data_IF_286235650535
#
_entry.id   IF_286235650535
#
_cell.length_a   1.000
_cell.length_b   1.000
_cell.length_c   1.000
_cell.angle_alpha   90.00
_cell.angle_beta   90.00
_cell.angle_gamma   90.00
#
_symmetry.space_group_name_H-M   'P 1'
#
loop_
_entity.id
_entity.type
_entity.pdbx_description
1 polymer ?
#
# COMPACT_ATOMS: atom_id res chain seq x y z
N UNK A 1 1.95 20.63 -12.67
CA UNK A 1 0.97 19.60 -12.09
C UNK A 1 2.22 18.19 -11.89
N UNK A 2 2.96 17.99 -12.85
CA UNK A 2 4.37 17.21 -12.61
C UNK A 2 5.11 17.32 -11.72
N UNK A 3 5.49 19.02 -10.75
CA UNK A 3 6.23 19.63 -10.41
C UNK A 3 5.86 19.04 -8.60
N UNK A 4 4.53 18.59 -8.49
CA UNK A 4 4.17 18.13 -6.74
C UNK A 4 4.53 16.52 -6.91
N UNK A 5 4.75 15.67 -7.92
CA UNK A 5 4.90 14.20 -7.73
C UNK A 5 6.16 13.76 -8.06
N UNK A 6 7.22 13.03 -7.26
CA UNK A 6 8.13 12.49 -7.09
C UNK A 6 8.22 11.20 -7.79
N UNK A 7 9.34 10.78 -8.56
CA UNK A 7 9.64 10.13 -9.33
C UNK A 7 8.93 8.58 -8.12
N UNK A 8 8.38 7.87 -8.79
CA UNK A 8 8.15 6.26 -8.22
C UNK A 8 9.23 5.44 -8.23
N UNK A 9 9.40 4.51 -6.78
CA UNK A 9 10.26 3.84 -6.60
C UNK A 9 9.70 2.40 -6.39
N UNK A 10 10.42 1.26 -6.78
CA UNK A 10 10.00 -0.13 -6.62
C UNK A 10 11.14 -0.84 -5.75
N UNK A 11 10.66 -1.23 -4.80
CA UNK A 11 11.88 -1.71 -4.01
C UNK A 11 11.54 -3.52 -4.13
N UNK A 12 11.76 -4.98 -4.90
CA UNK A 12 11.79 -6.02 -4.65
C UNK A 12 12.72 -6.23 -3.95
N UNK A 13 11.97 -7.56 -3.50
CA UNK A 13 13.02 -8.81 -3.19
C UNK A 13 13.27 -10.11 -4.50
N UNK A 14 12.03 -10.24 -4.94
CA UNK A 14 11.62 -10.96 -6.12
C UNK A 14 10.82 -10.16 -6.89
N UNK A 15 10.37 -11.12 -8.06
CA UNK A 15 9.63 -10.42 -9.08
C UNK A 15 8.24 -10.33 -8.16
N UNK A 16 7.61 -11.41 -7.29
CA UNK A 16 6.31 -11.64 -6.28
C UNK A 16 6.51 -10.42 -5.26
N UNK A 17 7.36 -10.42 -4.39
CA UNK A 17 7.57 -9.86 -3.06
C UNK A 17 8.04 -8.34 -3.92
N UNK A 18 6.97 -7.11 -3.55
CA UNK A 18 8.02 -5.79 -3.91
C UNK A 18 7.09 -4.67 -3.44
N UNK A 19 7.50 -3.72 -3.21
CA UNK A 19 7.05 -2.54 -2.57
C UNK A 19 6.85 -1.33 -3.84
N UNK A 20 5.81 -0.55 -4.36
CA UNK A 20 6.19 0.90 -4.85
C UNK A 20 5.33 1.62 -3.94
N UNK A 21 6.48 3.14 -3.74
CA UNK A 21 6.59 3.73 -2.98
C UNK A 21 6.24 4.97 -4.36
N UNK A 22 5.12 6.12 -4.23
CA UNK A 22 5.07 7.15 -4.99
C UNK A 22 4.57 8.12 -3.87
N UNK A 23 5.83 9.04 -3.91
CA UNK A 23 6.08 10.04 -3.07
C UNK A 23 5.23 11.33 -3.70
N UNK A 24 4.81 12.55 -3.03
CA UNK A 24 4.41 13.88 -3.60
C UNK A 24 5.18 15.09 -2.32
N UNK A 25 4.46 15.93 -2.94
CA UNK A 25 4.88 16.90 -1.99
C UNK A 25 4.32 16.55 -0.30
N UNK A 26 3.15 16.32 -0.54
CA UNK A 26 2.26 16.45 1.06
C UNK A 26 1.63 15.37 1.07
N UNK A 27 2.16 13.99 0.50
CA UNK A 27 1.63 12.81 0.61
C UNK A 27 2.35 11.80 0.42
N UNK A 28 2.54 10.42 0.80
CA UNK A 28 3.46 9.12 0.07
C UNK A 28 1.90 7.88 0.33
N UNK A 29 2.38 7.46 -1.16
CA UNK A 29 1.40 5.77 -1.14
C UNK A 29 2.43 4.93 -1.24
N UNK A 30 2.08 3.92 -0.18
CA UNK A 30 2.66 2.70 -0.11
C UNK A 30 2.24 1.82 -0.53
N UNK A 31 2.08 0.83 -1.71
CA UNK A 31 1.64 -0.60 -2.05
C UNK A 31 2.70 -1.69 -2.08
N UNK A 32 2.21 -2.21 -1.41
CA UNK A 32 2.86 -4.11 -0.86
C UNK A 32 2.31 -5.11 -1.68
N UNK A 33 3.31 -6.08 -2.56
CA UNK A 33 3.22 -7.33 -3.09
C UNK A 33 3.46 -8.37 -1.92
N UNK A 34 2.53 -9.13 -1.23
CA UNK A 34 2.77 -9.93 -0.43
C UNK A 34 3.21 -11.73 -0.81
N UNK A 35 4.41 -12.38 -0.46
CA UNK A 35 4.16 -13.10 -0.82
C UNK A 35 3.22 -14.24 -0.38
N UNK A 36 2.99 -15.43 -1.26
CA UNK A 36 2.13 -15.96 -2.07
C UNK A 36 2.23 -17.36 -2.10
N UNK A 37 2.76 -18.04 -1.61
CA UNK A 37 3.52 -19.60 -2.16
C UNK A 37 2.95 -20.44 -2.63
N UNK A 38 1.39 -20.22 -2.08
CA UNK A 38 0.38 -21.74 -2.62
C UNK A 38 -1.34 -21.16 -2.70
N UNK A 39 -1.97 -21.51 -3.10
CA UNK A 39 -3.69 -21.11 -2.91
C UNK A 39 -3.90 -21.26 -1.62
N UNK A 40 -3.26 -21.69 -0.92
CA UNK A 40 -4.47 -21.29 0.71
C UNK A 40 -3.38 -19.54 0.91
N UNK A 41 -2.34 -19.84 1.13
CA UNK A 41 -1.52 -18.18 1.37
C UNK A 41 -2.18 -16.91 0.18
N UNK A 42 -2.24 -17.47 -0.70
CA UNK A 42 -3.25 -16.82 -1.75
C UNK A 42 -4.87 -16.24 -0.83
N UNK A 43 -5.46 -17.46 -0.82
CA UNK A 43 -7.05 -17.09 0.22
C UNK A 43 -6.90 -16.07 1.31
N UNK A 44 -5.78 -16.96 1.80
CA UNK A 44 -5.85 -15.93 3.52
C UNK A 44 -5.17 -14.70 3.19
N UNK A 45 -4.02 -14.25 2.42
CA UNK A 45 -3.65 -12.93 2.33
C UNK A 45 -4.79 -12.00 1.59
N UNK A 46 -5.87 -12.64 0.69
CA UNK A 46 -7.13 -11.93 0.05
C UNK A 46 -7.79 -11.70 1.31
N UNK A 47 -7.90 -12.77 2.01
CA UNK A 47 -9.30 -12.27 2.99
C UNK A 47 -8.59 -11.58 4.27
N UNK A 48 -7.52 -11.49 4.65
CA UNK A 48 -6.71 -10.40 5.70
C UNK A 48 -6.77 -9.12 5.48
N UNK A 49 -6.30 -9.02 3.80
CA UNK A 49 -6.10 -7.60 3.42
C UNK A 49 -7.77 -7.29 3.15
N UNK A 50 -8.63 -7.73 2.72
CA UNK A 50 -9.53 -7.27 2.83
C UNK A 50 -10.30 -7.06 4.35
N UNK A 51 -10.07 -7.86 5.04
CA UNK A 51 -10.47 -7.27 6.47
C UNK A 51 -10.04 -6.18 6.94
N UNK A 52 -8.59 -6.12 6.46
CA UNK A 52 -8.38 -4.83 7.25
C UNK A 52 -8.52 -3.20 6.08
N UNK A 53 -8.88 -3.24 4.92
CA UNK A 53 -9.67 -2.69 4.18
C UNK A 53 -11.07 -2.00 4.75
N UNK A 54 -11.45 -2.90 5.50
CA UNK A 54 -13.03 -2.51 5.90
C UNK A 54 -12.93 -1.79 6.84
N UNK A 55 -11.62 -1.56 7.54
CA UNK A 55 -11.29 -1.11 8.97
C UNK A 55 -10.38 0.11 9.00
N UNK A 56 -10.53 0.62 7.39
CA UNK A 56 -9.76 1.85 7.37
C UNK A 56 -10.16 3.10 7.81
N UNK A 57 -11.15 2.77 8.02
CA UNK A 57 -11.65 4.43 8.95
C UNK A 57 -10.91 4.26 10.59
N UNK A 58 -11.03 3.01 11.06
CA UNK A 58 -10.11 3.01 12.49
C UNK A 58 -8.61 3.07 12.23
N UNK A 59 -8.23 2.90 10.75
CA UNK A 59 -7.12 2.48 10.76
C UNK A 59 -6.62 3.46 9.24
N UNK A 60 -6.32 4.99 9.90
CA UNK A 60 -6.66 6.16 9.18
C UNK A 60 -5.64 6.28 7.54
N UNK A 61 -4.78 5.62 7.83
CA UNK A 61 -3.90 5.44 6.60
C UNK A 61 -3.81 4.62 5.88
N UNK A 62 -4.91 3.65 6.03
CA UNK A 62 -5.01 2.39 5.29
C UNK A 62 -5.94 3.00 3.47
N UNK A 63 -5.68 2.20 2.81
CA UNK A 63 -6.71 2.54 1.68
C UNK A 63 -7.85 1.31 1.17
N UNK A 64 -9.29 1.81 1.13
CA UNK A 64 -10.13 1.31 0.82
C UNK A 64 -9.83 -0.07 -0.24
N UNK A 65 -9.14 0.41 -0.93
CA UNK A 65 -8.94 -0.90 -2.27
C UNK A 65 -7.28 -0.58 -2.65
N UNK A 66 -6.51 -1.69 -2.78
CA UNK A 66 -4.91 -1.35 -3.02
C UNK A 66 -4.71 -0.86 -4.75
N UNK A 67 -3.45 -0.24 -4.96
CA UNK A 67 -3.02 -0.26 -6.37
C UNK A 67 -2.91 -1.61 -6.97
N UNK A 68 -3.30 -1.47 -8.28
CA UNK A 68 -3.68 -2.81 -9.23
C UNK A 68 -2.59 -3.38 -9.02
N UNK A 69 -2.51 -4.55 -9.59
CA UNK A 69 -1.37 -5.75 -8.94
C UNK A 69 -0.54 -5.84 -7.78
N UNK A 70 -1.16 -5.01 -6.30
CA UNK A 70 -0.62 -5.10 -5.30
C UNK A 70 -1.88 -5.58 -4.20
N UNK A 71 -1.49 -5.88 -3.12
CA UNK A 71 -2.39 -6.75 -1.97
C UNK A 71 -3.48 -5.82 -1.05
N UNK A 72 -2.08 -4.73 -1.02
CA UNK A 72 -2.54 -3.75 0.41
C UNK A 72 -1.94 -2.34 -0.25
N UNK A 73 -2.77 -1.46 -0.16
CA UNK A 73 -1.90 0.39 -0.32
C UNK A 73 -2.09 0.97 0.97
N UNK A 74 -1.34 1.97 1.38
CA UNK A 74 -1.43 3.39 2.34
C UNK A 74 -1.06 4.35 1.51
N UNK A 75 -1.93 5.20 2.64
CA UNK A 75 -1.99 6.61 2.30
C UNK A 75 -1.65 7.53 3.24
N UNK A 76 -0.27 8.29 3.41
CA UNK A 76 0.46 8.53 4.70
C UNK A 76 -0.04 10.19 4.18
N UNK A 77 -0.48 11.21 4.41
CA UNK A 77 -0.51 12.72 4.19
C UNK A 77 0.42 13.16 5.53
N UNK A 78 0.24 15.04 5.09
CA UNK A 78 1.03 15.58 6.15
C UNK A 78 0.50 15.41 7.46
N UNK A 79 -0.93 15.38 7.40
CA UNK A 79 -1.36 15.66 8.67
C UNK A 79 -1.31 14.14 9.38
N UNK A 80 -0.97 12.93 8.79
CA UNK A 80 -0.25 12.10 9.65
C UNK A 80 0.62 11.99 10.69
N UNK A 81 1.63 12.89 9.32
CA UNK A 81 3.04 12.83 10.24
C UNK A 81 2.73 14.04 11.34
N UNK A 82 2.19 15.30 11.41
CA UNK A 82 1.94 16.13 12.30
C UNK A 82 1.51 15.69 13.57
N UNK A 83 0.41 14.45 13.70
CA UNK A 83 -0.10 14.09 15.02
C UNK A 83 0.35 12.71 15.37
N UNK A 84 1.34 12.12 14.57
CA UNK A 84 2.20 11.22 15.20
C UNK A 84 3.20 11.49 15.59
#
# INVERSE_FOLDING_TARGET
AGELLLQPVVIGRNDKEKVLIEGSINSVRVSIAVKQADEIEKILCHKFMRFMMMRAENFFILRRKPVEGYDISFLITNFHTEQM
#
